data_IF_658184438644
#
_entry.id   IF_658184438644
#
_cell.length_a   1.000
_cell.length_b   1.000
_cell.length_c   1.000
_cell.angle_alpha   90.00
_cell.angle_beta   90.00
_cell.angle_gamma   90.00
#
_symmetry.space_group_name_H-M   'P 1'
#
loop_
_entity.id
_entity.type
_entity.pdbx_description
1 polymer ?
#
# COMPACT_ATOMS: atom_id res chain seq x y z
N UNK A 1 -37.65 14.12 9.04
CA UNK A 1 -37.54 15.54 8.63
C UNK A 1 -36.33 15.78 8.27
N UNK A 2 -35.80 16.58 7.49
CA UNK A 2 -35.06 16.69 6.65
C UNK A 2 -34.11 17.61 7.65
N UNK A 3 -32.91 17.55 7.97
CA UNK A 3 -31.69 17.81 8.73
C UNK A 3 -30.75 18.70 8.02
N UNK A 4 -29.94 19.45 8.63
CA UNK A 4 -28.56 20.03 8.08
C UNK A 4 -27.71 19.28 8.44
N UNK A 5 -26.47 19.36 7.65
CA UNK A 5 -25.42 18.54 7.81
C UNK A 5 -24.39 19.56 7.68
N UNK A 6 -22.94 19.61 8.58
CA UNK A 6 -21.24 20.06 8.14
C UNK A 6 -20.95 19.29 8.34
N UNK A 7 -19.99 18.93 6.90
CA UNK A 7 -18.87 18.13 6.86
C UNK A 7 -17.65 18.80 6.42
N UNK A 8 -16.84 18.17 7.36
CA UNK A 8 -15.42 18.98 7.19
C UNK A 8 -14.34 17.59 6.75
N UNK A 9 -13.93 18.15 5.58
CA UNK A 9 -13.08 17.75 4.31
C UNK A 9 -13.87 17.16 3.32
N UNK A 10 -13.16 17.56 2.76
CA UNK A 10 -13.79 16.39 1.09
C UNK A 10 -12.98 15.69 0.30
N UNK A 11 -12.85 14.73 1.47
CA UNK A 11 -11.70 13.34 0.63
C UNK A 11 -12.90 12.40 0.72
N UNK A 12 -12.53 11.25 0.49
CA UNK A 12 -13.53 9.63 0.64
C UNK A 12 -14.73 9.88 1.60
N UNK A 13 -14.05 10.26 2.63
CA UNK A 13 -15.21 9.73 4.34
C UNK A 13 -16.20 11.10 4.09
N UNK A 14 -15.86 12.14 4.23
CA UNK A 14 -16.20 13.41 4.06
C UNK A 14 -17.70 13.23 2.60
N UNK A 15 -16.89 13.20 1.22
CA UNK A 15 -17.64 12.83 -0.14
C UNK A 15 -18.72 11.99 0.47
N UNK A 16 -18.28 10.50 0.21
CA UNK A 16 -19.12 9.55 0.83
C UNK A 16 -20.48 9.79 1.84
N UNK A 17 -19.80 10.26 2.88
CA UNK A 17 -21.18 10.80 3.72
C UNK A 17 -21.65 11.46 3.72
N UNK A 18 -21.21 12.33 3.10
CA UNK A 18 -22.19 13.68 2.40
C UNK A 18 -23.52 13.71 1.74
N UNK A 19 -22.46 12.49 0.59
CA UNK A 19 -23.71 11.91 -0.51
C UNK A 19 -25.08 11.32 0.16
N UNK A 20 -24.78 10.07 0.75
CA UNK A 20 -25.24 9.60 1.45
C UNK A 20 -26.23 10.43 1.93
N UNK A 21 -26.40 11.19 2.97
CA UNK A 21 -27.02 12.29 3.78
C UNK A 21 -27.81 12.96 2.63
N UNK A 22 -27.16 13.47 1.54
CA UNK A 22 -27.90 14.14 0.74
C UNK A 22 -29.24 13.29 -0.04
N UNK A 23 -28.58 12.25 -0.32
CA UNK A 23 -29.90 11.31 -0.82
C UNK A 23 -30.84 10.46 -0.16
N UNK A 24 -30.82 10.67 0.99
CA UNK A 24 -31.36 10.94 2.10
C UNK A 24 -32.61 12.03 1.97
N UNK A 25 -32.46 12.58 1.26
CA UNK A 25 -32.73 14.19 1.45
C UNK A 25 -33.09 15.38 2.53
N UNK A 26 -31.51 14.59 2.44
CA UNK A 26 -30.94 15.75 3.99
C UNK A 26 -30.03 17.09 3.50
N UNK A 27 -29.71 18.39 3.89
CA UNK A 27 -29.59 19.07 3.45
C UNK A 27 -27.61 19.43 3.82
N UNK A 28 -26.81 18.78 2.78
CA UNK A 28 -25.05 18.98 3.44
C UNK A 28 -24.20 19.89 2.76
N UNK A 29 -23.68 21.16 3.88
CA UNK A 29 -22.33 21.72 3.42
C UNK A 29 -21.45 20.75 3.94
N UNK A 30 -20.21 20.72 2.30
CA UNK A 30 -18.75 20.25 2.76
C UNK A 30 -17.79 21.68 2.90
N UNK A 31 -16.73 21.55 3.98
CA UNK A 31 -15.94 22.37 3.88
C UNK A 31 -14.29 21.20 3.88
N UNK A 32 -13.66 22.27 2.95
CA UNK A 32 -12.34 21.81 3.08
C UNK A 32 -11.59 22.90 3.04
N UNK A 33 -10.05 22.75 3.71
CA UNK A 33 -9.18 23.71 3.81
C UNK A 33 -8.70 23.85 2.31
N UNK A 34 -8.46 22.76 1.59
CA UNK A 34 -7.82 23.16 0.38
C UNK A 34 -8.76 23.96 -0.79
N UNK A 35 -8.04 23.96 -1.94
CA UNK A 35 -8.78 25.02 -3.05
C UNK A 35 -9.54 23.55 -3.66
N UNK A 36 -9.24 22.82 -3.55
CA UNK A 36 -10.21 21.58 -4.12
C UNK A 36 -10.84 20.48 -3.59
N UNK A 37 -11.79 19.49 -4.12
CA UNK A 37 -12.28 18.38 -3.69
C UNK A 37 -11.56 17.09 -3.62
N UNK A 38 -11.55 15.61 -3.06
CA UNK A 38 -11.14 14.45 -3.36
C UNK A 38 -9.72 14.41 -2.21
N UNK A 39 -9.45 15.38 -1.27
CA UNK A 39 -8.17 15.20 -0.34
C UNK A 39 -7.24 14.46 -1.05
N UNK A 40 -6.38 13.86 -0.35
CA UNK A 40 -5.39 13.33 -1.13
C UNK A 40 -5.11 13.06 -2.67
N UNK A 41 -6.43 12.13 -2.81
CA UNK A 41 -6.92 11.29 -3.97
C UNK A 41 -7.16 12.75 -5.22
N UNK A 42 -6.96 13.74 -4.76
CA UNK A 42 -7.31 15.09 -5.93
C UNK A 42 -6.02 14.80 -7.03
N UNK A 43 -6.74 14.63 -8.88
CA UNK A 43 -5.95 14.87 -10.05
C UNK A 43 -5.86 15.89 -10.01
N UNK A 44 -5.08 16.17 -11.09
CA UNK A 44 -5.45 17.43 -12.08
C UNK A 44 -4.34 16.85 -13.34
N UNK A 45 -4.23 18.05 -14.23
CA UNK A 45 -3.67 18.10 -15.43
C UNK A 45 -2.16 18.67 -15.41
N UNK A 46 -1.06 18.06 -15.44
CA UNK A 46 0.23 19.01 -15.69
C UNK A 46 0.29 19.83 -17.16
N UNK A 47 1.37 20.40 -17.36
CA UNK A 47 1.46 21.52 -18.11
C UNK A 47 1.91 20.58 -19.63
N UNK A 48 1.94 19.07 -19.35
CA UNK A 48 1.64 18.33 -20.83
C UNK A 48 0.61 17.82 -20.76
N UNK A 49 -0.35 18.07 -20.53
CA UNK A 49 -2.05 17.65 -20.48
C UNK A 49 -1.97 16.31 -19.96
N UNK A 50 -1.12 15.65 -19.12
CA UNK A 50 -0.86 14.46 -18.37
C UNK A 50 -2.26 14.26 -17.27
N UNK A 51 -3.14 13.53 -16.96
CA UNK A 51 -3.42 13.50 -15.35
C UNK A 51 -2.72 12.92 -14.03
N UNK A 52 -2.08 13.66 -13.60
CA UNK A 52 -1.64 13.50 -12.14
C UNK A 52 -2.20 13.41 -11.11
N UNK A 53 -1.32 12.63 -10.10
CA UNK A 53 -2.20 12.78 -8.76
C UNK A 53 -0.88 13.86 -7.90
N UNK A 54 -1.79 14.32 -7.71
CA UNK A 54 -0.99 15.85 -6.47
C UNK A 54 -0.03 15.37 -5.44
N UNK A 55 -0.97 14.06 -4.79
CA UNK A 55 -0.17 14.06 -3.48
C UNK A 55 0.12 12.60 -3.41
N UNK A 56 0.66 11.74 -4.96
CA UNK A 56 1.34 10.53 -5.09
C UNK A 56 0.13 9.25 -5.63
N UNK A 57 0.76 8.38 -5.71
CA UNK A 57 -0.21 7.24 -6.46
C UNK A 57 -1.06 7.16 -5.83
N UNK A 58 -2.39 6.77 -6.74
CA UNK A 58 -4.07 6.25 -5.34
C UNK A 58 -4.00 5.61 -6.66
N UNK A 59 -3.92 4.26 -6.45
CA UNK A 59 -4.52 2.98 -7.10
C UNK A 59 -5.68 2.54 -6.21
N UNK A 60 -6.98 2.31 -6.62
CA UNK A 60 -7.93 1.50 -6.16
C UNK A 60 -7.75 0.18 -6.29
N UNK A 61 -8.05 -0.08 -5.22
CA UNK A 61 -8.34 -1.73 -5.25
C UNK A 61 -8.90 -1.84 -3.97
N UNK A 62 -9.84 -2.90 -4.07
CA UNK A 62 -10.89 -3.39 -3.06
C UNK A 62 -11.17 -5.08 -3.06
N UNK A 63 -11.55 -5.74 -2.29
CA UNK A 63 -11.88 -7.52 -2.16
C UNK A 63 -13.44 -6.68 -1.86
N UNK A 64 -13.95 -6.34 -1.20
CA UNK A 64 -15.57 -5.68 -0.93
C UNK A 64 -16.18 -5.06 -2.17
N UNK A 65 -16.73 -6.39 -2.76
CA UNK A 65 -17.89 -6.02 -3.80
C UNK A 65 -19.01 -4.95 -3.22
N UNK A 66 -19.47 -4.58 -2.38
CA UNK A 66 -20.54 -3.22 -2.14
C UNK A 66 -19.56 -2.28 -2.37
N UNK A 67 -18.40 -2.25 -1.98
CA UNK A 67 -17.63 -0.64 -2.48
C UNK A 67 -17.26 -0.57 -3.86
N UNK A 68 -17.10 -1.93 -4.06
CA UNK A 68 -16.74 -1.47 -5.84
C UNK A 68 -18.29 -1.02 -6.34
N UNK A 69 -19.75 -1.78 -6.17
CA UNK A 69 -20.63 -1.44 -6.31
C UNK A 69 -20.91 0.02 -6.44
N UNK A 70 -21.15 0.69 -5.33
CA UNK A 70 -21.23 2.06 -4.85
C UNK A 70 -19.75 2.81 -5.63
N UNK A 71 -18.69 2.41 -5.65
CA UNK A 71 -17.69 3.75 -6.58
C UNK A 71 -18.25 3.40 -7.83
N UNK A 72 -18.78 2.45 -8.80
CA UNK A 72 -19.32 2.22 -9.91
C UNK A 72 -20.88 3.11 -10.17
N UNK A 73 -21.29 3.48 -9.36
CA UNK A 73 -21.95 4.46 -10.10
C UNK A 73 -22.03 5.98 -9.90
N UNK A 74 -20.56 6.40 -9.51
CA UNK A 74 -20.03 8.02 -9.76
C UNK A 74 -19.02 7.94 -10.58
N UNK A 75 -18.51 7.08 -11.74
CA UNK A 75 -17.60 7.18 -12.49
C UNK A 75 -17.46 5.35 -13.31
N UNK A 76 -16.72 5.44 -14.10
CA UNK A 76 -16.60 4.38 -14.85
C UNK A 76 -14.65 4.10 -14.35
N UNK A 77 -14.67 2.83 -14.22
CA UNK A 77 -13.16 1.98 -13.67
C UNK A 77 -12.64 1.27 -14.62
N UNK A 78 -11.37 1.43 -14.73
CA UNK A 78 -10.47 0.87 -15.91
C UNK A 78 -9.93 -0.42 -15.19
N UNK A 79 -9.68 -1.70 -16.15
CA UNK A 79 -8.85 -2.23 -15.74
C UNK A 79 -7.25 -2.02 -15.12
N UNK A 80 -6.71 -2.38 -14.43
CA UNK A 80 -5.60 -1.88 -14.07
C UNK A 80 -4.87 -2.75 -12.99
N UNK A 81 -3.91 -3.60 -13.20
CA UNK A 81 -3.16 -4.81 -12.39
C UNK A 81 -2.01 -3.47 -11.92
N UNK A 82 -1.85 -3.05 -10.83
CA UNK A 82 -0.83 -2.65 -10.03
C UNK A 82 0.50 -3.73 -10.17
N UNK A 83 1.70 -2.99 -10.70
CA UNK A 83 3.30 -3.91 -10.24
C UNK A 83 3.88 -3.19 -9.66
N UNK A 84 4.44 -3.54 -8.76
CA UNK A 84 5.85 -2.38 -8.43
C UNK A 84 7.29 -3.45 -8.42
N UNK A 85 8.15 -2.91 -8.77
CA UNK A 85 9.63 -3.16 -9.33
C UNK A 85 10.77 -2.72 -8.44
N UNK A 86 11.14 -3.06 -8.01
CA UNK A 86 12.68 -2.56 -6.38
C UNK A 86 14.11 -2.80 -7.77
N UNK A 87 14.69 -1.75 -7.25
CA UNK A 87 16.19 -1.89 -7.85
C UNK A 87 17.37 -2.11 -6.69
N UNK A 88 18.08 -3.13 -6.87
CA UNK A 88 18.78 -3.62 -5.32
C UNK A 88 20.12 -4.01 -6.51
N UNK A 89 20.97 -3.08 -6.01
CA UNK A 89 21.97 -3.02 -6.66
C UNK A 89 22.39 -3.20 -8.31
N UNK A 90 21.80 -2.15 -8.91
CA UNK A 90 21.62 -2.34 -10.50
C UNK A 90 20.72 -2.99 -10.56
N UNK A 91 20.05 -4.61 -9.78
CA UNK A 91 19.30 -5.16 -10.44
C UNK A 91 17.47 -5.02 -10.24
N UNK A 92 17.16 -4.71 -11.42
CA UNK A 92 15.40 -4.93 -11.13
C UNK A 92 14.88 -6.29 -10.63
N UNK A 93 14.20 -5.90 -9.44
CA UNK A 93 13.43 -6.91 -8.91
C UNK A 93 11.87 -7.13 -8.59
N UNK A 94 11.13 -7.71 -9.77
CA UNK A 94 9.66 -7.81 -9.40
C UNK A 94 9.10 -7.90 -7.97
N UNK A 95 8.33 -7.32 -7.50
CA UNK A 95 7.96 -6.88 -6.06
C UNK A 95 6.40 -7.29 -6.00
N UNK A 96 5.55 -7.79 -5.13
CA UNK A 96 6.47 -8.68 -3.78
C UNK A 96 7.08 -9.64 -3.65
N UNK A 97 8.01 -9.51 -2.32
CA UNK A 97 9.12 -11.16 -2.66
C UNK A 97 7.75 -12.28 -3.25
N UNK A 98 8.11 -13.17 -4.22
CA UNK A 98 7.94 -13.96 -4.73
C UNK A 98 8.97 -14.88 -5.15
N UNK A 99 8.52 -16.47 -5.78
CA UNK A 99 9.76 -17.53 -5.98
C UNK A 99 10.62 -16.56 -7.27
N UNK A 100 9.90 -16.00 -7.94
CA UNK A 100 11.01 -15.39 -9.52
C UNK A 100 12.10 -14.45 -8.46
N UNK A 101 12.06 -13.98 -7.38
CA UNK A 101 12.57 -12.94 -6.64
C UNK A 101 13.54 -13.71 -6.04
N UNK A 102 13.05 -14.13 -5.44
CA UNK A 102 14.00 -15.17 -4.64
C UNK A 102 15.37 -15.91 -5.62
N UNK A 103 15.07 -16.52 -6.68
CA UNK A 103 15.37 -17.25 -7.66
C UNK A 103 16.37 -16.05 -8.59
N UNK A 104 15.83 -14.93 -9.11
CA UNK A 104 16.72 -14.20 -9.74
C UNK A 104 17.85 -13.32 -8.34
N UNK A 105 17.59 -12.96 -7.12
CA UNK A 105 18.43 -12.82 -6.41
C UNK A 105 19.50 -13.63 -6.05
N UNK A 106 19.30 -15.17 -5.67
CA UNK A 106 19.86 -15.96 -4.99
C UNK A 106 20.74 -16.70 -6.10
N UNK A 107 20.18 -16.48 -7.72
CA UNK A 107 20.88 -16.77 -8.70
C UNK A 107 20.51 -18.56 -8.60
N UNK A 108 19.46 -19.03 -8.23
CA UNK A 108 18.68 -20.66 -7.61
C UNK A 108 17.69 -20.95 -8.88
N UNK A 109 17.10 -21.65 -8.96
CA UNK A 109 16.14 -22.46 -9.65
C UNK A 109 15.23 -23.23 -9.17
N UNK A 110 14.76 -22.58 -7.73
CA UNK A 110 13.75 -23.52 -6.77
C UNK A 110 12.36 -23.44 -7.42
N UNK A 111 11.85 -24.53 -6.63
CA UNK A 111 10.56 -25.56 -6.85
C UNK A 111 9.79 -24.36 -5.56
N UNK A 112 8.97 -24.36 -5.83
CA UNK A 112 7.97 -23.31 -4.94
C UNK A 112 8.44 -24.43 -2.80
N UNK A 113 8.42 -25.50 -2.85
CA UNK A 113 8.56 -26.07 -1.54
C UNK A 113 10.43 -25.82 -1.38
N UNK A 114 10.97 -25.67 -2.35
CA UNK A 114 12.57 -25.49 -1.54
C UNK A 114 12.97 -24.12 -1.87
N UNK A 115 12.19 -23.14 -2.22
CA UNK A 115 12.35 -21.99 -1.89
C UNK A 115 11.45 -21.41 -0.06
N UNK A 116 10.72 -21.70 -0.02
CA UNK A 116 10.17 -21.69 0.63
C UNK A 116 11.42 -22.56 2.39
N UNK A 117 11.41 -23.73 2.52
CA UNK A 117 12.56 -24.20 3.21
C UNK A 117 14.00 -23.52 2.82
N UNK A 118 13.93 -23.32 1.58
CA UNK A 118 15.45 -22.21 1.67
C UNK A 118 15.31 -20.84 2.72
N UNK A 119 14.41 -20.13 2.38
CA UNK A 119 13.97 -18.94 3.13
C UNK A 119 13.64 -19.26 4.65
N UNK A 120 13.29 -19.94 5.10
CA UNK A 120 13.02 -20.49 6.37
C UNK A 120 14.61 -20.71 6.98
N UNK A 121 15.32 -21.61 5.57
CA UNK A 121 16.39 -21.47 6.94
C UNK A 121 17.85 -20.40 6.71
N UNK A 122 16.90 -19.49 6.43
CA UNK A 122 18.04 -17.86 6.65
C UNK A 122 17.48 -17.14 7.29
N UNK A 123 16.01 -17.00 8.09
CA UNK A 123 15.33 -16.84 8.99
C UNK A 123 15.68 -16.86 10.25
N UNK A 124 15.47 -15.44 11.12
CA UNK A 124 16.14 -15.75 12.20
C UNK A 124 15.15 -16.36 13.06
N UNK A 125 15.43 -17.50 13.48
CA UNK A 125 14.30 -18.49 14.20
C UNK A 125 14.62 -17.85 15.91
N UNK A 126 15.53 -17.54 16.24
CA UNK A 126 16.02 -16.98 17.65
C UNK A 126 14.19 -15.80 18.29
N UNK A 127 14.29 -15.40 17.21
CA UNK A 127 13.46 -13.47 17.40
C UNK A 127 11.84 -15.10 17.70
N UNK A 128 11.23 -15.10 18.70
CA UNK A 128 10.21 -15.91 19.14
C UNK A 128 8.94 -14.64 18.95
N UNK A 129 9.25 -13.73 19.58
CA UNK A 129 7.67 -12.82 19.38
C UNK A 129 8.68 -11.42 18.80
N UNK A 130 8.77 -11.18 17.60
CA UNK A 130 8.93 -10.05 16.76
C UNK A 130 8.60 -8.41 17.90
N UNK A 131 9.35 -7.64 18.69
CA UNK A 131 8.65 -6.50 18.71
C UNK A 131 8.72 -5.21 17.94
N UNK A 132 9.79 -5.32 17.25
CA UNK A 132 9.87 -3.95 15.75
C UNK A 132 10.13 -4.55 14.44
N UNK A 133 10.06 -3.61 13.16
CA UNK A 133 9.96 -3.66 12.41
C UNK A 133 11.28 -5.00 11.56
N UNK A 134 12.34 -4.34 12.23
CA UNK A 134 13.53 -5.15 11.64
C UNK A 134 13.21 -6.88 12.47
N UNK A 135 12.88 -7.28 13.49
CA UNK A 135 12.41 -8.16 14.01
C UNK A 135 11.62 -9.01 13.09
N UNK A 136 10.58 -8.22 12.58
CA UNK A 136 9.70 -8.92 12.00
C UNK A 136 10.09 -9.46 10.34
N UNK A 137 11.56 -8.48 10.15
CA UNK A 137 11.68 -8.56 8.65
C UNK A 137 12.99 -10.27 8.89
N UNK A 138 13.74 -10.13 9.92
CA UNK A 138 14.73 -10.94 10.48
C UNK A 138 13.85 -11.88 10.49
N UNK A 139 13.51 -12.14 11.21
CA UNK A 139 12.24 -14.10 11.16
C UNK A 139 11.56 -14.19 10.13
N UNK A 140 10.80 -13.08 9.25
CA UNK A 140 10.46 -13.62 8.27
C UNK A 140 11.33 -14.36 6.87
N UNK A 141 12.56 -12.66 6.25
CA UNK A 141 13.17 -13.42 5.35
C UNK A 141 14.72 -13.72 5.63
N UNK A 142 15.46 -13.18 6.91
CA UNK A 142 16.46 -13.50 7.07
C UNK A 142 16.87 -12.03 6.59
N UNK A 143 18.49 -11.91 7.20
CA UNK A 143 19.24 -10.41 7.10
C UNK A 143 19.56 -10.01 5.68
N UNK A 144 19.59 -10.98 4.80
CA UNK A 144 20.22 -10.68 3.51
C UNK A 144 18.67 -9.97 2.30
N UNK A 145 17.35 -10.80 2.58
CA UNK A 145 16.27 -10.22 2.00
C UNK A 145 16.17 -8.58 2.90
N UNK A 146 16.22 -9.06 3.95
CA UNK A 146 15.71 -7.91 4.74
C UNK A 146 16.37 -6.11 4.32
N UNK A 147 18.07 -6.89 3.84
CA UNK A 147 18.95 -5.63 4.16
C UNK A 147 18.98 -5.09 2.89
N UNK A 148 18.37 -5.86 1.70
CA UNK A 148 18.36 -5.35 0.10
C UNK A 148 17.02 -4.91 0.42
N UNK A 149 15.59 -5.13 0.40
CA UNK A 149 14.34 -5.18 0.02
C UNK A 149 13.59 -4.52 1.10
N UNK A 150 13.81 -4.54 2.43
CA UNK A 150 13.68 -3.73 3.41
C UNK A 150 14.09 -2.45 4.42
N UNK A 151 14.99 -2.51 4.57
CA UNK A 151 15.85 -2.45 5.75
C UNK A 151 15.93 -0.24 5.18
N UNK A 152 16.78 -0.49 4.15
CA UNK A 152 17.07 1.36 3.85
C UNK A 152 15.80 2.15 3.12
N UNK A 153 15.00 1.32 2.59
CA UNK A 153 13.59 1.94 1.85
C UNK A 153 12.89 2.24 2.95
N UNK A 154 12.59 1.63 4.43
CA UNK A 154 11.91 1.57 5.52
C UNK A 154 12.47 2.92 6.13
N UNK A 155 13.83 2.83 6.28
CA UNK A 155 14.45 4.11 7.08
C UNK A 155 14.41 5.06 6.27
N UNK A 156 14.21 4.90 5.14
CA UNK A 156 13.81 6.10 3.74
C UNK A 156 12.24 6.98 4.13
N UNK A 157 11.62 5.77 4.12
CA UNK A 157 10.14 6.28 4.46
C UNK A 157 9.75 6.81 5.29
N UNK A 158 10.05 6.36 6.45
CA UNK A 158 10.20 6.87 8.02
C UNK A 158 10.89 8.20 8.54
N UNK A 159 11.94 8.09 8.04
CA UNK A 159 12.93 9.03 8.86
C UNK A 159 13.59 8.41 10.09
N UNK A 160 13.25 7.31 10.37
CA UNK A 160 13.78 6.64 11.96
C UNK A 160 14.23 5.22 11.51
N UNK A 161 15.01 4.97 11.93
CA UNK A 161 15.66 3.54 12.45
C UNK A 161 14.61 1.88 12.05
N UNK A 162 14.10 1.17 11.60
CA UNK A 162 13.34 0.19 11.88
C UNK A 162 13.30 -1.12 13.56
N UNK A 163 14.38 -1.04 14.04
CA UNK A 163 13.98 -0.95 15.42
C UNK A 163 13.22 -0.10 16.00
N UNK A 164 13.07 0.97 16.05
CA UNK A 164 11.99 2.32 16.17
C UNK A 164 10.53 1.62 16.03
N UNK A 165 10.33 0.93 14.53
CA UNK A 165 9.04 0.85 14.08
C UNK A 165 8.51 -0.47 14.71
N UNK A 166 7.08 -0.36 14.95
CA UNK A 166 6.45 -1.69 15.21
C UNK A 166 6.46 -2.64 14.45
N UNK A 167 6.41 -3.88 15.02
CA UNK A 167 6.49 -5.18 13.77
C UNK A 167 5.19 -5.42 12.78
N UNK A 168 4.08 -5.04 13.54
CA UNK A 168 2.81 -4.44 12.30
C UNK A 168 3.07 -4.44 11.30
N UNK A 169 3.98 -2.90 11.04
CA UNK A 169 4.45 -2.33 9.83
C UNK A 169 4.34 -3.10 9.01
N UNK A 170 5.30 -4.44 8.73
CA UNK A 170 5.90 -5.43 8.29
C UNK A 170 5.47 -6.40 8.18
N UNK A 171 4.16 -6.59 9.04
CA UNK A 171 3.39 -8.22 9.20
C UNK A 171 2.37 -8.29 7.69
N UNK A 172 1.72 -7.25 7.24
CA UNK A 172 1.02 -7.20 5.76
C UNK A 172 1.58 -7.74 5.03
N UNK A 173 2.46 -7.92 5.04
CA UNK A 173 3.72 -7.62 3.43
C UNK A 173 3.74 -9.81 3.11
N UNK A 174 2.66 -9.75 2.42
CA UNK A 174 2.34 -11.29 1.89
C UNK A 174 4.04 -11.95 1.10
N UNK A 175 4.42 -12.92 1.57
CA UNK A 175 5.70 -13.57 0.74
C UNK A 175 4.70 -14.98 0.06
N UNK A 176 5.61 -14.80 -1.25
CA UNK A 176 5.19 -15.82 -1.98
C UNK A 176 6.00 -16.40 -2.69
N UNK A 177 5.74 -18.34 -2.68
CA UNK A 177 6.36 -19.25 -3.33
C UNK A 177 5.56 -19.57 -5.05
#
# INVERSE_FOLDING_TARGET
MSRSFAIVGAGFSGAVVARELAEDGHRVTVFDTRSHVAGNCFTERDSTGVMVHVYGPHIFHTAHEHVWDYIRRFGEMMPYRHTVRATVKGKVYRMPLNLTLINDFFGTNFAPEEAEAFVKSKADQTITTPVSFEDQGLRFVGRELYDAFFAGYTSKQWGVDPKELPASILARLPLRF
#
